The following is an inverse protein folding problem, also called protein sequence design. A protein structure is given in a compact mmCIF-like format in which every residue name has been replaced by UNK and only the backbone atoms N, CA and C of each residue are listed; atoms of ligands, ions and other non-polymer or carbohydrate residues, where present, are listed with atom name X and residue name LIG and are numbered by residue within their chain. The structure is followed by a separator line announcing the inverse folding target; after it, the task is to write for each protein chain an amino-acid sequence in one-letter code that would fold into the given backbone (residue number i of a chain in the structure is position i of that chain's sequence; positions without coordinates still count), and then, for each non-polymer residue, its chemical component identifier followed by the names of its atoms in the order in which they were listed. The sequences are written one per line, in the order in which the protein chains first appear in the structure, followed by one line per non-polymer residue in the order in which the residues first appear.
data_IF_066714507123
#
_entry.id   IF_066714507123
#
_cell.length_a   1.000
_cell.length_b   1.000
_cell.length_c   1.000
_cell.angle_alpha   90.00
_cell.angle_beta   90.00
_cell.angle_gamma   90.00
#
_symmetry.space_group_name_H-M   'P 1'
#
loop_
_entity.id
_entity.type
_entity.pdbx_description
1 polymer ?
#
# COMPACT_ATOMS: atom_id res chain seq x y z
N UNK A 1 9.23 -19.23 33.65
CA UNK A 1 8.20 -18.71 33.22
C UNK A 1 8.44 -17.17 33.07
N UNK A 2 8.35 -16.72 31.99
CA UNK A 2 8.71 -15.57 31.26
C UNK A 2 7.04 -14.77 31.31
N UNK A 3 6.90 -13.83 31.90
CA UNK A 3 5.68 -13.19 32.59
C UNK A 3 4.78 -12.97 31.85
N UNK A 4 3.21 -13.12 32.29
CA UNK A 4 1.78 -12.53 32.12
C UNK A 4 2.00 -11.26 31.38
N UNK A 5 2.93 -10.44 32.42
CA UNK A 5 2.50 -8.81 32.16
C UNK A 5 3.74 -8.78 30.76
N UNK A 6 4.06 -9.19 29.84
CA UNK A 6 4.69 -9.05 28.56
C UNK A 6 4.00 -8.90 27.99
N UNK A 7 2.95 -9.80 27.56
CA UNK A 7 2.11 -10.36 26.15
C UNK A 7 1.04 -8.88 26.79
N UNK A 8 0.32 -8.18 28.13
CA UNK A 8 -0.81 -7.47 28.26
C UNK A 8 0.17 -6.69 27.47
N UNK A 9 1.19 -5.81 27.94
CA UNK A 9 1.80 -4.72 27.29
C UNK A 9 2.03 -4.56 25.93
N UNK A 10 2.26 -5.95 25.23
CA UNK A 10 2.64 -5.67 23.92
C UNK A 10 0.86 -5.72 23.50
N UNK A 11 -0.51 -6.58 23.88
CA UNK A 11 -1.27 -6.18 23.50
C UNK A 11 -2.05 -4.91 23.53
N UNK A 12 -1.41 -4.23 24.52
CA UNK A 12 -1.85 -2.68 25.11
C UNK A 12 -1.45 -1.84 23.88
N UNK A 13 -0.28 -2.09 23.73
CA UNK A 13 0.93 -0.94 22.62
C UNK A 13 -0.26 -1.26 21.31
N UNK A 14 -0.09 -2.58 20.10
CA UNK A 14 -0.91 -2.69 19.81
C UNK A 14 -2.43 -2.41 19.60
N UNK A 15 -2.83 -1.95 20.49
CA UNK A 15 -4.05 -1.71 20.95
C UNK A 15 -3.76 -0.02 20.73
N UNK A 16 -3.42 0.30 21.18
CA UNK A 16 -3.33 1.53 21.63
C UNK A 16 -2.46 2.08 19.78
N UNK A 17 -1.99 1.93 19.01
CA UNK A 17 -1.33 1.69 18.01
C UNK A 17 -2.75 1.32 16.68
N UNK A 18 -3.87 0.75 17.16
CA UNK A 18 -4.77 0.27 16.55
C UNK A 18 -6.00 1.27 16.69
N UNK A 19 -5.87 2.22 17.72
CA UNK A 19 -6.88 3.14 18.33
C UNK A 19 -6.48 4.39 17.97
N UNK A 20 -4.59 4.39 17.98
CA UNK A 20 -4.44 5.91 17.57
C UNK A 20 -3.94 6.12 15.93
N UNK A 21 -4.83 7.00 15.41
CA UNK A 21 -4.88 7.05 14.28
C UNK A 21 -3.26 6.81 13.52
N UNK A 22 -2.86 6.25 12.44
CA UNK A 22 -1.99 6.39 11.43
C UNK A 22 -1.99 7.98 11.17
N UNK A 23 -1.35 8.96 11.24
CA UNK A 23 -1.25 10.38 10.79
C UNK A 23 -1.52 10.05 9.44
N UNK A 24 -2.05 10.41 8.60
CA UNK A 24 -2.63 10.71 7.26
C UNK A 24 -1.72 12.21 6.84
N UNK A 25 -1.94 13.00 7.61
CA UNK A 25 -1.27 14.25 7.43
C UNK A 25 -0.21 14.34 6.68
N UNK A 26 0.03 15.24 5.62
CA UNK A 26 1.25 15.32 4.94
C UNK A 26 1.65 17.22 4.49
N UNK A 27 2.47 17.11 4.12
CA UNK A 27 2.49 18.54 3.36
C UNK A 27 2.15 18.72 2.36
N UNK A 28 2.63 18.07 1.68
CA UNK A 28 1.78 17.94 0.10
C UNK A 28 2.19 16.87 -0.81
N UNK A 29 0.98 16.54 -1.59
CA UNK A 29 1.47 15.70 -2.73
C UNK A 29 2.91 15.45 -3.31
N UNK A 30 3.12 16.50 -3.82
CA UNK A 30 4.82 16.90 -4.51
C UNK A 30 5.60 16.30 -3.46
N UNK A 31 5.49 16.17 -2.11
CA UNK A 31 6.48 15.99 -1.09
C UNK A 31 6.34 14.40 -0.77
N UNK A 32 5.34 13.78 -0.92
CA UNK A 32 5.05 12.51 -0.47
C UNK A 32 4.88 12.37 -1.58
N UNK A 33 5.50 12.51 -3.07
CA UNK A 33 5.66 11.76 -4.94
C UNK A 33 6.98 11.75 -4.39
N UNK A 34 7.69 12.45 -3.81
CA UNK A 34 9.10 12.64 -3.93
C UNK A 34 9.67 11.70 -3.10
N UNK A 35 9.09 11.34 -1.97
CA UNK A 35 9.66 10.39 -0.51
C UNK A 35 9.29 9.26 -1.11
N UNK A 36 7.91 8.81 -1.75
CA UNK A 36 7.74 7.76 -2.75
C UNK A 36 8.70 6.47 -3.70
N UNK A 37 9.25 8.00 -4.46
CA UNK A 37 10.22 8.09 -5.65
C UNK A 37 11.61 7.57 -5.06
N UNK A 38 12.34 8.31 -4.01
CA UNK A 38 13.02 7.99 -2.98
C UNK A 38 13.14 6.35 -2.97
N UNK A 39 12.05 5.84 -2.41
CA UNK A 39 12.04 4.86 -1.61
C UNK A 39 12.04 3.39 -2.93
N UNK A 40 11.06 3.95 -3.75
CA UNK A 40 11.34 3.00 -5.45
C UNK A 40 12.95 3.00 -5.61
N UNK A 41 13.47 4.23 -5.67
CA UNK A 41 14.85 4.30 -5.84
C UNK A 41 15.79 3.64 -5.62
N UNK A 42 15.35 3.57 -4.03
CA UNK A 42 16.71 2.97 -2.85
C UNK A 42 16.69 1.52 -3.56
N UNK A 43 14.83 0.87 -3.83
CA UNK A 43 14.69 -0.04 -3.95
C UNK A 43 15.38 -1.13 -4.98
N UNK A 44 15.28 -0.21 -6.01
CA UNK A 44 15.80 -0.65 -7.77
C UNK A 44 17.34 -0.27 -6.98
N UNK A 45 17.92 0.56 -6.58
CA UNK A 45 19.37 0.24 -6.25
C UNK A 45 19.98 -1.08 -5.51
N UNK A 46 19.16 -1.27 -4.94
CA UNK A 46 19.32 -2.79 -4.13
C UNK A 46 18.97 -4.13 -4.70
N UNK A 47 18.16 -3.80 -6.21
CA UNK A 47 18.33 -5.08 -6.67
C UNK A 47 16.88 -5.57 -6.15
N UNK A 48 15.91 -5.07 -5.39
CA UNK A 48 14.91 -5.94 -5.67
C UNK A 48 13.25 -5.33 -6.04
N UNK A 49 13.85 -4.29 -6.65
CA UNK A 49 13.09 -3.95 -8.11
C UNK A 49 13.50 -3.82 -9.11
N UNK A 50 12.90 -4.71 -10.30
CA UNK A 50 13.63 -5.25 -11.36
C UNK A 50 13.21 -3.71 -12.49
N UNK A 51 12.60 -3.28 -12.00
CA UNK A 51 12.30 -1.47 -12.95
C UNK A 51 13.65 -0.48 -12.62
N UNK A 52 13.96 0.25 -13.51
CA UNK A 52 15.01 0.78 -13.63
C UNK A 52 14.74 2.35 -13.23
N UNK A 53 15.63 3.37 -13.18
CA UNK A 53 15.31 5.00 -12.92
C UNK A 53 14.24 5.33 -14.07
N UNK A 54 14.60 5.29 -15.03
CA UNK A 54 13.69 5.63 -16.52
C UNK A 54 12.10 5.28 -16.43
N UNK A 55 12.27 4.40 -15.86
CA UNK A 55 10.79 3.51 -15.84
C UNK A 55 10.15 3.94 -14.56
N UNK A 56 11.12 4.30 -13.53
CA UNK A 56 10.49 4.80 -12.42
C UNK A 56 9.53 6.31 -12.54
N UNK A 57 10.35 6.92 -13.42
CA UNK A 57 9.33 7.89 -13.94
C UNK A 57 8.30 8.35 -14.93
N UNK A 58 8.41 7.27 -15.44
CA UNK A 58 7.51 6.67 -16.43
C UNK A 58 6.20 6.13 -15.44
N UNK A 59 6.89 5.68 -14.36
CA UNK A 59 5.49 4.36 -13.94
C UNK A 59 5.22 5.31 -12.66
N UNK A 60 5.80 6.29 -11.84
CA UNK A 60 5.36 7.16 -10.70
C UNK A 60 4.24 8.65 -11.23
N UNK A 61 3.44 8.62 -11.48
CA UNK A 61 2.69 10.02 -11.41
C UNK A 61 1.63 10.72 -10.65
N UNK A 62 1.91 12.19 -10.83
CA UNK A 62 0.90 12.73 -10.31
C UNK A 62 0.00 13.69 -11.11
N UNK A 63 -1.14 13.51 -10.67
CA UNK A 63 -2.07 14.07 -11.78
C UNK A 63 -3.07 15.16 -10.57
N UNK A 64 -3.72 16.17 -11.16
CA UNK A 64 -4.43 17.16 -10.22
C UNK A 64 -5.86 16.55 -10.93
N UNK A 65 -6.48 16.32 -9.57
CA UNK A 65 -8.40 15.84 -10.12
C UNK A 65 -8.88 17.26 -9.84
N UNK A 66 -10.04 17.47 -9.36
CA UNK A 66 -11.27 18.81 -8.92
C UNK A 66 -9.62 19.78 -7.83
N UNK A 67 -10.48 20.77 -8.02
CA UNK A 67 -9.57 21.95 -7.81
C UNK A 67 -8.55 21.14 -6.33
N UNK A 68 -7.32 21.61 -5.95
CA UNK A 68 -7.11 21.14 -4.91
C UNK A 68 -6.86 19.60 -4.19
N UNK A 69 -7.22 18.80 -5.16
CA UNK A 69 -7.37 17.02 -5.08
C UNK A 69 -5.88 17.01 -5.68
N UNK A 70 -5.59 15.51 -5.38
CA UNK A 70 -4.27 15.20 -6.19
C UNK A 70 -4.68 13.21 -6.05
N UNK A 71 -3.99 12.83 -7.33
CA UNK A 71 -3.87 11.31 -7.17
C UNK A 71 -2.00 11.19 -7.47
N UNK A 72 -1.89 10.64 -6.71
CA UNK A 72 -0.16 9.78 -6.85
C UNK A 72 -0.27 8.22 -7.91
N UNK A 73 -0.13 8.36 -8.48
CA UNK A 73 -0.63 6.64 -9.19
C UNK A 73 0.70 6.01 -9.27
N UNK A 74 1.12 4.49 -8.73
CA UNK A 74 2.25 3.90 -8.95
C UNK A 74 1.83 2.59 -9.77
N UNK A 75 2.42 2.61 -10.80
CA UNK A 75 2.52 1.47 -11.94
C UNK A 75 1.57 2.10 -12.99
N UNK A 76 1.76 2.09 -14.10
CA UNK A 76 1.12 3.17 -15.32
C UNK A 76 -0.51 3.13 -15.07
N UNK A 77 -0.79 3.98 -15.24
CA UNK A 77 -2.71 4.25 -15.27
C UNK A 77 -2.66 5.85 -15.67
N UNK A 78 -3.33 5.33 -16.67
CA UNK A 78 -4.05 6.49 -17.31
C UNK A 78 -5.51 5.83 -17.22
N UNK A 79 -6.01 6.20 -15.86
CA UNK A 79 -7.57 6.30 -14.99
C UNK A 79 -7.61 4.95 -14.37
N UNK A 80 -7.62 3.59 -15.51
CA UNK A 80 -7.67 2.31 -14.66
C UNK A 80 -6.99 1.04 -14.25
N UNK A 81 -7.38 0.94 -13.05
CA UNK A 81 -6.67 0.46 -12.08
C UNK A 81 -6.82 -0.74 -12.41
N UNK A 82 -5.59 -1.68 -12.08
CA UNK A 82 -5.86 -3.04 -12.59
C UNK A 82 -6.57 -4.72 -11.96
N UNK A 83 -7.84 -4.03 -11.87
CA UNK A 83 -8.95 -4.61 -11.55
C UNK A 83 -8.75 -6.39 -12.19
N UNK A 84 -8.63 -6.56 -13.33
CA UNK A 84 -8.33 -7.69 -13.93
C UNK A 84 -7.00 -8.68 -13.62
N UNK A 85 -6.26 -8.06 -13.48
CA UNK A 85 -4.87 -8.69 -12.60
C UNK A 85 -4.18 -8.85 -13.80
N UNK A 86 -3.95 -8.06 -15.11
CA UNK A 86 -3.11 -8.23 -16.30
C UNK A 86 -1.80 -7.70 -15.57
N UNK A 87 -0.75 -8.78 -16.60
CA UNK A 87 0.70 -8.67 -16.25
C UNK A 87 1.15 -8.38 -17.53
N UNK A 88 0.38 -7.57 -18.13
CA UNK A 88 0.64 -6.99 -19.73
C UNK A 88 0.20 -5.17 -19.63
N UNK A 89 -0.37 -5.06 -18.04
CA UNK A 89 -0.53 -3.55 -18.16
C UNK A 89 0.51 -3.20 -17.14
N UNK A 90 0.96 -1.88 -17.11
CA UNK A 90 2.45 -1.48 -16.63
C UNK A 90 2.49 -1.18 -14.75
N UNK A 91 3.27 -2.20 -14.13
CA UNK A 91 3.42 -2.24 -13.16
C UNK A 91 4.28 -2.45 -12.64
N UNK A 92 5.14 -2.38 -10.48
CA UNK A 92 6.84 -2.53 -10.60
C UNK A 92 6.54 -3.83 -10.11
N UNK A 93 7.66 -4.40 -10.79
CA UNK A 93 8.35 -5.49 -10.87
C UNK A 93 9.19 -6.31 -9.68
N UNK A 94 8.90 -6.87 -8.88
CA UNK A 94 9.71 -7.34 -8.11
C UNK A 94 10.69 -8.65 -8.47
N UNK A 95 12.35 -8.89 -8.09
CA UNK A 95 13.28 -9.98 -8.28
C UNK A 95 12.21 -11.24 -8.38
N UNK A 96 11.83 -11.28 -7.48
CA UNK A 96 11.32 -12.49 -7.21
C UNK A 96 9.74 -12.74 -7.54
N UNK A 97 9.24 -12.08 -8.77
CA UNK A 97 8.51 -12.49 -9.65
C UNK A 97 6.89 -11.77 -9.30
N UNK A 98 6.89 -10.71 -8.25
CA UNK A 98 5.92 -10.65 -7.49
C UNK A 98 6.10 -9.04 -8.03
N UNK A 99 4.72 -8.10 -8.46
CA UNK A 99 4.32 -7.16 -8.86
C UNK A 99 3.03 -6.60 -8.74
N UNK A 100 3.53 -5.23 -8.46
CA UNK A 100 2.40 -4.17 -7.46
C UNK A 100 2.06 -3.19 -8.27
N UNK A 101 0.82 -2.52 -8.05
CA UNK A 101 0.78 -1.24 -8.45
C UNK A 101 -0.27 -0.63 -7.32
N UNK A 102 -0.30 1.28 -7.14
CA UNK A 102 -1.21 1.47 -6.16
C UNK A 102 -2.03 2.82 -6.58
N UNK A 103 -2.72 3.68 -6.15
CA UNK A 103 -2.79 5.02 -5.84
C UNK A 103 -3.39 5.75 -4.55
N UNK A 104 -2.85 6.72 -4.53
CA UNK A 104 -3.30 7.96 -3.35
C UNK A 104 -3.76 8.97 -3.69
N UNK A 105 -5.47 8.95 -2.72
CA UNK A 105 -6.02 10.29 -3.00
C UNK A 105 -5.59 10.99 -1.73
N UNK A 106 -5.15 12.47 -2.03
CA UNK A 106 -4.91 13.48 -1.27
C UNK A 106 -5.54 14.81 -1.12
N UNK A 107 -6.28 15.38 -0.15
CA UNK A 107 -6.72 16.77 -0.03
C UNK A 107 -5.92 17.80 0.04
N UNK A 108 -5.53 18.38 -0.66
CA UNK A 108 -4.42 20.16 0.18
C UNK A 108 -5.21 21.04 -0.16
N UNK A 109 -6.93 21.08 -0.47
CA UNK A 109 -7.65 21.95 0.38
C UNK A 109 -7.68 22.78 1.65
N UNK A 110 -7.31 21.56 2.68
CA UNK A 110 -7.07 22.01 3.79
C UNK A 110 -5.24 21.94 4.56
N UNK A 111 -5.83 22.59 5.50
CA UNK A 111 -4.17 22.40 6.03
C UNK A 111 -4.22 21.99 7.69
N UNK A 112 -3.26 21.11 7.76
CA UNK A 112 -2.29 20.39 7.23
C UNK A 112 -3.00 19.59 5.63
N UNK A 113 -2.26 19.16 4.77
CA UNK A 113 -3.08 18.53 3.53
C UNK A 113 -2.80 16.97 3.97
N UNK A 114 -4.16 16.20 3.35
CA UNK A 114 -4.09 14.59 3.80
C UNK A 114 -4.56 13.72 2.98
N UNK A 115 -4.13 12.59 2.99
CA UNK A 115 -4.26 11.60 2.46
C UNK A 115 -5.73 11.17 3.06
N UNK A 116 -6.74 11.29 1.81
CA UNK A 116 -8.22 10.83 2.20
C UNK A 116 -8.63 9.81 1.83
N UNK A 117 -7.42 8.37 0.74
CA UNK A 117 -7.43 7.72 0.40
C UNK A 117 -6.71 6.84 -0.44
N UNK A 118 -6.81 5.75 -0.10
CA UNK A 118 -5.72 4.76 -1.19
C UNK A 118 -6.23 3.36 -1.42
N UNK A 119 -5.31 2.90 -2.85
CA UNK A 119 -5.51 1.41 -2.81
C UNK A 119 -4.10 1.12 -3.44
N UNK A 120 -3.54 -0.11 -2.85
CA UNK A 120 -2.47 -0.97 -2.82
C UNK A 120 -2.85 -2.31 -3.24
N UNK A 121 -2.36 -2.95 -4.27
CA UNK A 121 -2.70 -4.54 -4.44
C UNK A 121 -0.87 -4.66 -5.29
N UNK A 122 -0.27 -5.99 -4.39
CA UNK A 122 0.48 -6.89 -4.72
C UNK A 122 0.28 -8.40 -5.03
N UNK A 123 0.58 -8.96 -6.25
CA UNK A 123 0.18 -9.99 -6.91
C UNK A 123 1.38 -10.98 -6.56
N UNK A 124 1.04 -12.42 -5.89
CA UNK A 124 1.65 -13.33 -6.35
C UNK A 124 2.14 -14.49 -7.43
N UNK A 125 3.24 -14.64 -7.71
CA UNK A 125 3.06 -15.65 -8.74
C UNK A 125 2.76 -16.78 -8.18
N UNK A 126 1.78 -17.64 -9.52
CA UNK A 126 1.09 -18.68 -9.12
C UNK A 126 2.13 -19.79 -9.20
N UNK A 127 2.74 -20.73 -7.79
CA UNK A 127 3.53 -21.44 -7.75
C UNK A 127 2.26 -22.53 -7.70
N UNK A 128 2.70 -23.82 -8.60
CA UNK A 128 2.40 -25.84 -8.45
C UNK A 128 2.84 -26.32 -7.33
N UNK A 129 1.33 -26.01 -6.88
CA UNK A 129 0.51 -26.68 -5.43
C UNK A 129 1.16 -26.04 -4.16
N UNK A 130 1.13 -24.49 -4.25
CA UNK A 130 1.09 -23.74 -3.13
C UNK A 130 -0.49 -22.82 -2.54
N UNK A 131 -1.18 -23.34 -1.58
CA UNK A 131 -2.12 -22.55 -1.28
C UNK A 131 -1.48 -20.88 -0.51
N UNK A 132 -1.22 -20.05 -1.33
CA UNK A 132 -0.69 -18.99 -1.17
C UNK A 132 -1.88 -17.92 -1.58
N UNK A 133 -2.07 -16.77 -1.31
CA UNK A 133 -3.14 -15.47 -1.82
C UNK A 133 -2.61 -15.18 -2.90
N UNK A 134 -2.87 -15.30 -3.88
CA UNK A 134 -3.26 -14.73 -5.37
C UNK A 134 -2.78 -12.94 -5.81
N UNK A 135 -3.27 -12.05 -4.65
CA UNK A 135 -3.15 -11.32 -3.83
C UNK A 135 -3.11 -10.66 -3.06
N UNK A 136 -2.29 -9.50 -2.73
CA UNK A 136 -3.23 -8.82 -1.44
C UNK A 136 -3.33 -7.09 -1.81
N UNK A 137 -4.66 -6.92 -1.18
CA UNK A 137 -4.90 -5.42 -1.29
C UNK A 137 -4.91 -4.54 -0.06
N UNK A 138 -4.19 -3.43 -0.29
CA UNK A 138 -5.24 -2.90 1.03
C UNK A 138 -5.61 -1.33 0.65
N UNK A 139 -6.55 -0.90 0.77
CA UNK A 139 -7.30 -0.20 0.58
C UNK A 139 -7.94 1.10 1.73
N UNK A 140 -7.93 2.14 1.48
CA UNK A 140 -8.46 3.18 2.49
C UNK A 140 -9.74 3.83 1.45
N UNK A 141 -10.67 3.68 1.89
CA UNK A 141 -11.87 4.51 1.19
C UNK A 141 -11.73 5.84 1.18
N UNK A 142 -12.34 6.39 0.28
CA UNK A 142 -12.80 7.76 0.74
C UNK A 142 -13.54 8.55 1.46
N UNK A 143 -13.68 9.51 2.00
CA UNK A 143 -14.50 10.36 2.69
C UNK A 143 -15.86 9.82 2.57
N UNK A 144 -17.33 10.04 2.72
CA UNK A 144 -18.80 10.13 2.45
C UNK A 144 -18.98 8.65 1.94
N UNK A 145 -18.39 7.37 1.92
CA UNK A 145 -18.72 6.24 1.49
C UNK A 145 -19.32 5.77 2.66
N UNK A 146 -20.31 4.24 2.26
CA UNK A 146 -21.22 4.35 3.21
C UNK A 146 -20.52 3.40 4.46
N UNK A 147 -19.24 3.56 4.42
CA UNK A 147 -18.92 3.20 5.49
C UNK A 147 -17.99 4.13 6.50
N UNK A 148 -17.75 5.38 5.85
CA UNK A 148 -17.28 6.37 6.76
C UNK A 148 -18.62 6.40 8.12
N UNK A 149 -19.73 6.30 8.00
CA UNK A 149 -20.56 6.78 9.25
C UNK A 149 -19.99 5.34 10.26
N UNK A 150 -19.26 4.61 10.02
CA UNK A 150 -18.31 3.23 10.94
C UNK A 150 -17.80 3.31 11.15
N UNK A 151 -16.58 4.78 10.76
CA UNK A 151 -15.17 4.51 10.48
C UNK A 151 -14.74 3.20 10.14
N UNK A 152 -15.28 2.51 9.06
CA UNK A 152 -14.83 1.08 8.58
C UNK A 152 -14.20 0.97 7.12
N UNK A 153 -13.45 2.36 6.80
CA UNK A 153 -12.86 2.69 5.96
C UNK A 153 -11.36 2.22 5.33
N UNK A 154 -10.62 1.60 5.87
CA UNK A 154 -9.30 0.51 5.81
C UNK A 154 -9.70 -1.15 5.89
N UNK A 155 -9.34 -1.26 4.86
CA UNK A 155 -10.13 -2.74 4.18
C UNK A 155 -8.41 -3.22 3.71
N UNK A 156 -8.60 -4.83 4.42
CA UNK A 156 -7.42 -5.59 4.05
C UNK A 156 -7.87 -7.10 3.00
N UNK A 157 -7.51 -6.90 2.09
CA UNK A 157 -8.06 -8.52 0.90
C UNK A 157 -6.63 -9.45 0.95
N UNK A 158 -6.57 -10.42 1.60
CA UNK A 158 -5.87 -11.96 1.05
C UNK A 158 -6.84 -11.81 0.19
N UNK A 159 -6.96 -12.39 -1.07
CA UNK A 159 -7.54 -12.84 -1.94
C UNK A 159 -8.70 -12.23 -2.27
N UNK A 160 -10.52 -12.68 -2.31
CA UNK A 160 -11.65 -11.95 -2.03
C UNK A 160 -12.27 -12.14 -1.01
N UNK A 161 -11.15 -11.82 0.35
CA UNK A 161 -11.38 -11.98 1.57
C UNK A 161 -11.59 -10.24 1.87
N UNK A 162 -12.64 -10.30 2.71
CA UNK A 162 -12.62 -8.71 3.09
C UNK A 162 -12.64 -8.05 4.80
N UNK A 163 -11.19 -8.11 5.15
CA UNK A 163 -11.17 -7.51 6.64
C UNK A 163 -11.20 -6.17 6.81
N UNK A 164 -12.01 -5.30 7.52
CA UNK A 164 -12.14 -4.60 7.61
C UNK A 164 -12.27 -3.72 9.29
N UNK A 165 -11.19 -2.26 9.24
CA UNK A 165 -10.89 -2.30 10.65
C UNK A 165 -11.13 -1.04 10.80
N UNK A 166 -11.23 0.09 12.15
CA UNK A 166 -11.65 1.29 12.41
C UNK A 166 -10.75 2.42 11.42
N UNK A 167 -9.28 2.09 11.91
CA UNK A 167 -8.21 2.99 11.19
C UNK A 167 -7.35 2.78 10.60
N UNK A 168 -6.80 3.36 9.21
CA UNK A 168 -5.59 2.71 8.80
C UNK A 168 -4.46 2.58 9.93
N UNK A 169 -3.91 1.03 10.07
CA UNK A 169 -2.48 0.90 10.87
C UNK A 169 -1.10 1.15 10.29
N UNK A 170 -1.16 1.34 8.78
CA UNK A 170 -0.27 1.71 8.71
C UNK A 170 -0.43 3.17 7.24
N UNK A 171 0.74 3.75 7.16
CA UNK A 171 0.58 4.76 6.13
C UNK A 171 1.04 4.47 4.57
N UNK A 172 0.99 4.66 3.54
CA UNK A 172 1.04 4.89 2.27
C UNK A 172 2.99 4.42 2.74
N UNK A 173 3.70 4.58 3.08
CA UNK A 173 5.12 4.83 2.72
C UNK A 173 5.06 3.36 3.55
N UNK A 174 4.57 2.77 4.38
CA UNK A 174 4.60 1.68 5.82
C UNK A 174 3.91 0.55 4.94
N UNK A 175 3.29 0.75 3.76
CA UNK A 175 2.52 -0.25 2.89
C UNK A 175 3.44 -0.46 1.41
N UNK A 176 4.02 0.90 1.46
CA UNK A 176 4.70 0.59 0.36
C UNK A 176 6.42 -0.36 0.56
N UNK A 177 6.68 -0.21 2.29
CA UNK A 177 8.15 -0.77 2.44
C UNK A 177 7.81 -1.97 2.73
N UNK A 178 6.32 -2.43 3.28
CA UNK A 178 6.13 -4.35 3.63
C UNK A 178 5.95 -4.69 2.12
N UNK A 179 5.82 -4.40 0.74
CA UNK A 179 5.49 -4.88 -0.34
C UNK A 179 6.96 -5.06 -0.94
N UNK A 180 7.91 -4.16 -0.48
CA UNK A 180 9.68 -3.81 -0.87
C UNK A 180 10.23 -5.18 0.10
N UNK A 181 10.22 -5.26 0.95
CA UNK A 181 10.70 -5.74 1.98
C UNK A 181 10.16 -6.45 2.83
N UNK A 182 8.86 -6.30 3.20
CA UNK A 182 8.45 -7.18 4.37
C UNK A 182 7.65 -8.81 4.07
N UNK A 183 7.76 -8.45 3.01
CA UNK A 183 7.38 -9.52 2.47
C UNK A 183 7.64 -10.89 2.05
N UNK A 184 8.05 -12.28 2.61
CA UNK A 184 8.67 -12.87 2.58
C UNK A 184 8.06 -14.15 1.81
N UNK A 185 8.60 -14.30 0.76
CA UNK A 185 7.55 -16.20 0.22
C UNK A 185 8.28 -17.01 1.13
N UNK A 186 7.37 -18.11 2.27
CA UNK A 186 7.81 -19.09 3.14
C UNK A 186 8.38 -20.03 1.79
N UNK A 187 9.94 -19.92 1.73
CA UNK A 187 10.74 -21.03 1.02
C UNK A 187 9.78 -22.33 1.77
N UNK A 188 9.16 -23.29 0.58
CA UNK A 188 8.68 -24.38 1.37
C UNK A 188 9.84 -25.42 2.15
N UNK A 189 9.19 -25.74 3.15
CA UNK A 189 9.70 -26.64 4.12
C UNK A 189 10.76 -27.89 2.78
N UNK A 190 11.93 -27.91 2.89
CA UNK A 190 12.26 -29.19 2.54
C UNK A 190 11.54 -30.45 2.76
N UNK A 191 11.24 -31.20 1.83
CA UNK A 191 10.82 -32.52 2.42
C UNK A 191 11.84 -33.66 2.30
#
# INVERSE_FOLDING_TARGET
MKGKNSWEKICKEIQERSLNQTLLEIESAEKLRKQIFKCLNDASNEKILSTNLSELHQLLKISNGKQGYYEITGGGKDSKRNFKRNPDIPHFKLNNGRWFDFAITIDETIRPAQIIGFDFEIRFPKREGEIVASFLRIDLNLPDHRNDERDLRFHLHPNNGDIMIHSPPMSPLEILHMFLYGMNIREKPRT
#
